data_IF_382077864636
#
_entry.id   IF_382077864636
#
_cell.length_a   1.000
_cell.length_b   1.000
_cell.length_c   1.000
_cell.angle_alpha   90.00
_cell.angle_beta   90.00
_cell.angle_gamma   90.00
#
_symmetry.space_group_name_H-M   'P 1'
#
loop_
_entity.id
_entity.type
_entity.pdbx_description
1 polymer ?
#
# COMPACT_ATOMS: atom_id res chain seq x y z
N UNK A 1 -7.13 -7.81 9.04
CA UNK A 1 -7.44 -6.24 7.97
C UNK A 1 -6.85 -5.63 9.06
N UNK A 2 -8.13 -4.91 10.09
CA UNK A 2 -7.96 -3.58 10.21
C UNK A 2 -6.70 -3.23 11.04
N UNK A 3 -5.64 -4.19 11.18
CA UNK A 3 -4.28 -3.80 11.88
C UNK A 3 -3.17 -3.23 10.65
N UNK A 4 -3.43 -3.91 9.33
CA UNK A 4 -2.75 -3.55 8.17
C UNK A 4 -2.73 -1.96 7.97
N UNK A 5 -4.15 -1.84 7.94
CA UNK A 5 -4.80 -0.81 7.44
C UNK A 5 -4.41 -0.07 8.38
N UNK A 6 -4.30 0.17 9.97
CA UNK A 6 -3.73 0.94 10.68
C UNK A 6 -2.45 1.29 10.72
N UNK A 7 -1.66 0.38 10.26
CA UNK A 7 -0.06 0.73 9.74
C UNK A 7 0.53 1.27 8.90
N UNK A 8 -0.32 0.95 8.04
CA UNK A 8 -0.33 1.73 6.61
C UNK A 8 -0.57 3.51 6.57
N UNK A 9 -1.67 3.31 7.37
CA UNK A 9 -1.96 4.65 8.19
C UNK A 9 -1.04 5.64 8.21
N UNK A 10 -0.64 4.48 9.78
CA UNK A 10 0.18 5.29 10.78
C UNK A 10 1.47 5.51 9.60
N UNK A 11 2.30 4.78 9.34
CA UNK A 11 2.95 5.20 8.03
C UNK A 11 2.66 6.53 7.03
N UNK A 12 2.28 6.20 6.76
CA UNK A 12 1.27 7.89 5.43
C UNK A 12 1.54 9.04 6.88
N UNK A 13 0.67 8.93 7.78
CA UNK A 13 0.49 9.80 8.96
C UNK A 13 1.66 10.58 9.26
N UNK A 14 2.64 9.94 9.72
CA UNK A 14 4.46 9.94 9.64
C UNK A 14 4.76 10.35 9.09
N UNK A 15 4.83 10.14 7.32
CA UNK A 15 5.75 10.71 6.08
C UNK A 15 5.33 11.97 6.60
N UNK A 16 3.50 12.44 6.13
CA UNK A 16 3.22 14.04 5.81
C UNK A 16 3.68 14.59 6.56
N UNK A 17 3.68 14.34 8.18
CA UNK A 17 3.77 15.04 9.32
C UNK A 17 4.94 15.59 9.24
N UNK A 18 6.00 14.46 8.66
CA UNK A 18 7.36 15.00 8.90
C UNK A 18 7.60 15.68 7.59
N UNK A 19 7.02 16.18 6.27
CA UNK A 19 6.77 16.53 5.20
C UNK A 19 6.69 18.02 5.88
N UNK A 20 5.57 18.28 6.34
CA UNK A 20 5.19 19.69 6.87
C UNK A 20 6.08 20.81 7.41
N UNK A 21 6.89 19.74 8.03
CA UNK A 21 8.39 20.62 8.96
C UNK A 21 9.59 20.21 8.23
N UNK A 22 9.93 19.48 7.15
CA UNK A 22 10.86 19.25 6.45
C UNK A 22 11.22 20.36 5.46
N UNK A 23 12.46 20.71 5.33
CA UNK A 23 12.76 21.54 3.87
C UNK A 23 13.10 20.90 2.64
N UNK A 24 13.37 21.21 1.55
CA UNK A 24 13.60 19.74 0.24
C UNK A 24 15.07 19.34 0.30
N UNK A 25 15.74 19.93 1.23
CA UNK A 25 17.31 19.57 1.53
C UNK A 25 17.30 18.30 2.75
N UNK A 26 16.18 18.08 2.80
CA UNK A 26 15.95 16.94 4.26
C UNK A 26 15.36 15.49 3.71
N UNK A 27 15.08 15.52 1.79
CA UNK A 27 14.22 14.79 1.41
C UNK A 27 15.07 13.32 1.71
N UNK A 28 16.42 13.14 1.53
CA UNK A 28 17.06 11.90 1.36
C UNK A 28 16.77 11.43 2.96
N UNK A 29 17.37 12.33 4.31
CA UNK A 29 16.73 11.36 5.56
C UNK A 29 15.53 11.05 5.71
N UNK A 30 14.53 11.86 5.15
CA UNK A 30 13.19 11.35 5.01
C UNK A 30 13.20 10.09 4.72
N UNK A 31 13.50 9.94 3.20
CA UNK A 31 13.39 8.44 2.38
C UNK A 31 14.57 7.01 3.39
N UNK A 32 15.36 8.16 4.06
CA UNK A 32 16.08 6.74 4.90
C UNK A 32 15.51 6.62 6.06
N UNK A 33 14.54 7.07 6.66
CA UNK A 33 13.83 6.87 8.14
C UNK A 33 13.24 5.88 7.87
N UNK A 34 12.18 6.37 6.62
CA UNK A 34 10.64 5.45 6.26
C UNK A 34 11.80 4.57 5.92
N UNK A 35 12.45 3.87 4.94
CA UNK A 35 12.98 2.91 4.73
C UNK A 35 13.62 1.81 5.78
N UNK A 36 14.07 2.67 6.80
CA UNK A 36 14.69 2.25 8.12
C UNK A 36 13.05 1.61 8.79
N UNK A 37 12.85 2.51 8.96
CA UNK A 37 11.19 2.22 9.73
C UNK A 37 10.37 1.29 9.84
N UNK A 38 10.20 1.40 8.23
CA UNK A 38 9.28 0.37 7.29
C UNK A 38 9.96 -1.01 7.43
N UNK A 39 11.33 -1.44 7.25
CA UNK A 39 11.74 -2.71 7.62
C UNK A 39 12.29 -3.34 9.16
N UNK A 40 12.22 -2.42 10.09
CA UNK A 40 12.36 -2.45 11.03
C UNK A 40 10.79 -3.70 11.37
N UNK A 41 9.54 -2.83 11.32
CA UNK A 41 8.50 -3.75 11.42
C UNK A 41 8.02 -5.02 10.39
N UNK A 42 8.55 -5.16 8.93
CA UNK A 42 8.14 -6.07 7.91
C UNK A 42 9.23 -7.15 8.34
N UNK A 43 8.81 -8.46 8.09
CA UNK A 43 9.78 -9.70 7.73
C UNK A 43 10.06 -10.00 5.91
N UNK A 44 10.23 -8.67 5.33
CA UNK A 44 10.70 -8.48 4.13
C UNK A 44 11.49 -7.11 4.18
N UNK A 45 11.92 -7.44 2.54
CA UNK A 45 12.97 -5.92 2.53
C UNK A 45 12.03 -4.83 1.13
N UNK A 46 12.06 -3.50 2.27
CA UNK A 46 10.80 -2.77 1.32
C UNK A 46 12.22 -1.59 1.05
N UNK A 47 12.43 -1.52 -0.34
CA UNK A 47 13.11 -0.47 -0.52
C UNK A 47 12.21 0.56 -2.19
N UNK A 48 12.53 1.61 -2.34
CA UNK A 48 12.21 3.08 -3.45
C UNK A 48 13.54 3.14 -3.72
N UNK A 49 13.29 3.96 -5.14
CA UNK A 49 14.13 4.80 -5.73
C UNK A 49 13.95 6.12 -5.49
N UNK A 50 12.94 7.28 -5.17
CA UNK A 50 12.89 8.13 -4.67
C UNK A 50 11.32 8.50 -3.88
N UNK A 51 11.37 9.45 -3.05
CA UNK A 51 10.66 10.01 -2.54
C UNK A 51 10.14 11.29 -2.79
N UNK A 52 9.42 11.94 -3.58
CA UNK A 52 9.30 13.37 -3.69
C UNK A 52 7.58 13.55 -2.84
N UNK A 53 7.85 14.73 -1.90
CA UNK A 53 6.81 15.47 -1.58
C UNK A 53 6.71 17.36 -1.85
N UNK A 54 5.64 17.11 -2.66
CA UNK A 54 5.16 18.65 -2.98
C UNK A 54 4.09 19.33 -2.05
N UNK A 55 4.27 20.47 -2.18
CA UNK A 55 2.88 21.47 -0.48
C UNK A 55 2.45 22.16 -2.11
N UNK A 56 3.39 22.90 -3.03
CA UNK A 56 3.06 23.66 -3.84
C UNK A 56 2.03 23.47 -4.85
N UNK A 57 2.53 22.27 -5.41
CA UNK A 57 2.16 21.88 -6.89
C UNK A 57 0.46 21.48 -6.64
N UNK A 58 -0.14 21.13 -5.60
CA UNK A 58 -1.76 20.69 -5.53
C UNK A 58 -2.04 21.97 -4.80
N UNK A 59 -1.41 23.06 -3.85
CA UNK A 59 -2.25 23.90 -2.99
C UNK A 59 -3.60 23.80 -2.95
N UNK A 60 -4.39 23.80 -2.28
CA UNK A 60 -4.33 23.76 -0.87
C UNK A 60 -3.87 22.16 -0.37
N UNK A 61 -3.90 21.08 -1.24
CA UNK A 61 -3.34 19.80 -0.71
C UNK A 61 -1.87 19.60 -0.72
N UNK A 62 -1.36 18.90 -0.26
CA UNK A 62 -0.55 17.98 -0.42
C UNK A 62 -0.22 16.92 -1.69
N UNK A 63 1.09 16.70 -1.73
CA UNK A 63 1.27 15.54 -2.93
C UNK A 63 2.29 14.45 -1.88
N UNK A 64 2.54 12.92 -1.91
CA UNK A 64 3.12 12.31 -1.58
C UNK A 64 3.49 11.67 -2.62
N UNK A 65 4.63 11.46 -3.99
CA UNK A 65 5.23 10.68 -4.61
C UNK A 65 6.06 9.03 -3.88
N UNK A 66 6.11 8.39 -4.27
CA UNK A 66 7.17 7.14 -4.10
C UNK A 66 7.26 6.39 -5.39
N UNK A 67 8.19 6.46 -5.84
CA UNK A 67 8.92 6.03 -7.23
C UNK A 67 9.61 4.61 -7.43
N UNK A 68 9.59 3.89 -7.79
CA UNK A 68 10.24 2.22 -7.58
C UNK A 68 9.98 1.79 -6.43
N UNK A 69 9.01 1.57 -6.30
CA UNK A 69 8.80 0.66 -4.82
C UNK A 69 9.27 -0.40 -5.10
N UNK A 70 9.57 -1.51 -4.36
CA UNK A 70 9.71 -2.69 -4.18
C UNK A 70 10.00 -3.48 -2.71
N UNK A 71 8.80 -4.36 -2.58
CA UNK A 71 8.38 -5.57 -1.34
C UNK A 71 9.45 -6.95 -1.71
N UNK A 72 10.90 -6.78 -1.54
CA UNK A 72 11.49 -8.32 -1.40
C UNK A 72 11.44 -9.36 -0.47
N UNK A 73 10.61 -10.51 -0.80
CA UNK A 73 10.95 -11.57 0.71
C UNK A 73 11.99 -11.60 1.10
N UNK A 74 12.09 -12.20 2.15
CA UNK A 74 13.46 -12.95 2.96
C UNK A 74 13.04 -13.98 3.19
N UNK A 75 14.47 -14.52 3.64
CA UNK A 75 14.37 -16.43 4.50
C UNK A 75 13.89 -17.73 3.06
N UNK A 76 12.69 -17.57 3.45
CA UNK A 76 12.13 -18.91 2.42
C UNK A 76 11.89 -18.25 1.13
N UNK A 77 11.52 -16.73 1.06
CA UNK A 77 11.07 -16.89 -0.23
C UNK A 77 12.32 -15.36 -0.69
N UNK A 78 13.44 -15.66 -0.39
CA UNK A 78 14.96 -14.86 -0.50
C UNK A 78 14.58 -14.29 -1.85
N UNK A 79 14.73 -13.48 -2.30
CA UNK A 79 14.65 -12.53 -4.34
C UNK A 79 13.28 -12.77 -4.95
N UNK A 80 11.95 -13.44 -4.34
CA UNK A 80 10.76 -13.13 -4.54
C UNK A 80 10.12 -11.31 -4.33
N UNK A 81 10.18 -10.83 -5.41
CA UNK A 81 9.66 -9.51 -4.85
C UNK A 81 7.88 -9.75 -5.14
N UNK A 82 7.44 -9.34 -4.04
CA UNK A 82 6.00 -9.55 -3.47
C UNK A 82 5.48 -8.86 -3.95
N UNK A 83 5.57 -7.38 -3.84
CA UNK A 83 5.19 -6.25 -4.08
C UNK A 83 5.86 -5.15 -4.81
N UNK A 84 5.41 -4.98 -6.37
CA UNK A 84 6.32 -3.72 -7.17
C UNK A 84 5.06 -2.75 -7.58
N UNK A 85 6.15 -1.41 -6.96
CA UNK A 85 4.78 -0.70 -8.06
C UNK A 85 5.89 0.79 -8.56
N UNK A 86 5.67 0.72 -9.56
CA UNK A 86 6.49 1.70 -10.49
C UNK A 86 6.52 3.52 -9.88
N UNK A 87 4.51 4.01 -9.52
CA UNK A 87 4.82 4.84 -8.55
C UNK A 87 3.78 4.66 -7.90
N UNK A 88 3.79 5.09 -6.77
CA UNK A 88 2.93 5.19 -5.73
C UNK A 88 2.92 6.80 -5.35
N UNK A 89 1.35 7.43 -5.64
CA UNK A 89 1.25 9.08 -5.68
C UNK A 89 -0.43 9.15 -4.50
N UNK A 90 0.02 9.26 -3.39
CA UNK A 90 -1.19 10.23 -2.68
C UNK A 90 -1.06 11.62 -2.65
N UNK A 91 -2.46 12.19 -2.57
CA UNK A 91 -2.99 13.69 -2.11
C UNK A 91 -3.75 13.57 -1.02
N UNK A 92 -3.41 14.23 -0.42
CA UNK A 92 -3.56 14.72 1.08
C UNK A 92 -4.22 16.42 0.81
N UNK A 93 -5.54 16.58 1.74
CA UNK A 93 -5.92 17.61 2.17
C UNK A 93 -5.25 18.38 2.99
N UNK A 94 -4.45 19.57 3.13
CA UNK A 94 -3.88 19.69 4.42
C UNK A 94 -4.58 20.92 5.25
N UNK A 95 -5.52 21.21 4.50
CA UNK A 95 -6.84 21.87 5.64
C UNK A 95 -7.58 21.23 6.83
N UNK A 96 -7.37 19.50 6.04
CA UNK A 96 -8.19 18.73 6.92
C UNK A 96 -7.11 18.46 8.47
N UNK A 97 -5.98 18.70 7.87
CA UNK A 97 -4.72 18.63 9.10
C UNK A 97 -5.55 19.61 10.65
N UNK A 98 -6.07 20.71 10.68
CA UNK A 98 -6.22 21.67 11.58
C UNK A 98 -7.75 21.90 11.74
N UNK A 99 -8.50 21.01 11.25
CA UNK A 99 -9.85 20.70 11.48
C UNK A 99 -10.17 19.20 12.16
N UNK A 100 -11.76 19.46 12.63
CA UNK A 100 -12.18 18.50 13.29
C UNK A 100 -12.34 16.94 13.00
N UNK A 101 -12.41 17.22 11.54
CA UNK A 101 -12.29 16.32 10.25
C UNK A 101 -11.37 15.29 10.27
N UNK A 102 -10.72 15.22 11.20
CA UNK A 102 -9.36 14.35 10.70
C UNK A 102 -8.39 14.50 9.20
N UNK A 103 -7.61 13.48 9.65
CA UNK A 103 -6.87 13.45 8.11
C UNK A 103 -7.70 12.36 6.74
N UNK A 104 -7.80 13.80 5.63
CA UNK A 104 -8.43 13.45 4.23
C UNK A 104 -7.19 13.14 3.39
N UNK A 105 -7.58 11.93 3.07
CA UNK A 105 -6.84 11.66 1.57
C UNK A 105 -7.61 11.49 0.52
N UNK A 106 -7.56 12.56 -0.64
CA UNK A 106 -8.67 12.96 -1.98
C UNK A 106 -8.17 12.18 -3.05
N UNK A 107 -6.98 11.70 -2.84
CA UNK A 107 -6.26 10.94 -4.46
C UNK A 107 -5.61 9.82 -3.96
N UNK A 108 -6.12 8.49 -4.77
CA UNK A 108 -4.67 7.47 -4.48
C UNK A 108 -4.16 7.18 -6.01
N UNK A 109 -2.88 6.68 -6.41
CA UNK A 109 -2.76 6.31 -7.73
C UNK A 109 -1.86 5.61 -7.67
N UNK A 110 -2.02 4.43 -8.13
CA UNK A 110 -0.84 3.10 -8.32
C UNK A 110 -0.52 2.88 -9.22
N UNK A 111 0.47 3.01 -10.36
CA UNK A 111 1.26 2.76 -11.96
C UNK A 111 1.75 1.72 -11.68
N UNK A 112 1.45 0.82 -12.97
CA UNK A 112 2.01 -0.04 -12.53
C UNK A 112 2.36 -1.12 -11.53
N UNK A 113 1.39 -1.46 -10.39
CA UNK A 113 1.96 -2.17 -9.32
C UNK A 113 1.91 -3.43 -9.96
N UNK A 114 2.73 -4.25 -9.46
CA UNK A 114 2.82 -5.87 -9.79
C UNK A 114 2.90 -6.79 -8.10
N UNK A 115 2.04 -7.88 -8.07
CA UNK A 115 1.54 -8.35 -6.77
C UNK A 115 1.78 -9.99 -7.53
N UNK A 116 2.62 -10.49 -6.30
CA UNK A 116 2.77 -11.92 -6.48
C UNK A 116 3.22 -12.60 -5.14
N UNK A 117 1.74 -13.32 -4.99
CA UNK A 117 1.24 -13.91 -3.69
C UNK A 117 1.69 -15.58 -4.36
N UNK A 118 2.62 -15.74 -3.36
CA UNK A 118 3.22 -17.77 -3.32
C UNK A 118 2.68 -17.84 -1.95
N UNK A 119 2.19 -19.20 -1.93
CA UNK A 119 2.14 -20.33 -1.43
C UNK A 119 2.82 -21.27 -1.28
N UNK A 120 3.71 -21.93 -0.63
CA UNK A 120 4.44 -22.95 -1.06
C UNK A 120 3.58 -24.16 -0.30
N UNK A 121 4.09 -25.08 -0.52
CA UNK A 121 3.87 -26.94 -0.53
C UNK A 121 3.56 -27.08 0.79
N UNK A 122 4.59 -26.39 2.03
CA UNK A 122 4.18 -26.31 3.11
C UNK A 122 3.18 -25.45 3.72
N UNK A 123 2.45 -24.72 3.19
CA UNK A 123 1.83 -23.77 3.42
C UNK A 123 2.13 -22.44 4.29
N UNK A 124 3.63 -22.26 3.87
CA UNK A 124 4.23 -20.87 4.33
C UNK A 124 3.85 -20.22 2.91
N UNK A 125 3.34 -18.44 3.35
CA UNK A 125 3.24 -17.48 2.18
C UNK A 125 3.92 -16.14 2.48
N UNK A 126 4.03 -16.24 1.31
CA UNK A 126 4.69 -14.64 1.03
C UNK A 126 4.12 -13.46 1.44
N UNK A 127 3.10 -13.06 1.98
CA UNK A 127 2.46 -12.29 1.88
C UNK A 127 2.49 -11.83 3.54
N UNK A 128 2.77 -12.92 4.47
CA UNK A 128 2.54 -12.75 5.48
C UNK A 128 4.11 -12.01 6.30
N UNK A 129 4.11 -10.78 5.52
CA UNK A 129 5.42 -9.66 5.69
C UNK A 129 5.57 -9.22 6.85
N UNK A 130 4.29 -9.58 8.05
CA UNK A 130 4.75 -8.50 9.34
C UNK A 130 5.24 -9.11 10.39
N UNK A 131 6.79 -8.77 10.97
CA UNK A 131 7.24 -9.12 11.90
C UNK A 131 6.05 -9.11 13.03
N UNK A 132 5.90 -10.51 13.87
CA UNK A 132 5.45 -10.33 15.17
C UNK A 132 5.76 -8.95 16.16
N UNK A 133 4.49 -8.57 16.77
CA UNK A 133 4.32 -7.33 17.70
C UNK A 133 5.72 -7.98 18.59
N UNK A 134 6.54 -8.03 18.89
CA UNK A 134 7.18 -7.92 20.41
C UNK A 134 6.11 -7.43 21.31
N UNK A 135 5.56 -8.95 21.99
CA UNK A 135 4.92 -8.47 23.05
C UNK A 135 5.06 -7.19 24.05
N UNK A 136 4.61 -6.05 24.19
CA UNK A 136 4.88 -5.04 25.27
C UNK A 136 5.42 -6.21 26.52
N UNK A 137 6.63 -5.75 27.11
CA UNK A 137 6.70 -5.81 28.31
C UNK A 137 6.25 -4.80 28.96
N UNK A 138 5.37 -5.17 30.42
CA UNK A 138 4.54 -4.10 30.99
C UNK A 138 3.51 -3.48 30.16
N UNK A 139 1.83 -3.77 30.67
CA UNK A 139 0.67 -3.15 30.71
C UNK A 139 1.35 -2.11 31.50
N UNK A 140 1.53 -0.95 30.35
CA UNK A 140 1.02 0.48 30.27
C UNK A 140 -0.48 0.82 30.85
N UNK A 141 -0.92 0.89 31.79
CA UNK A 141 -2.03 1.24 31.66
C UNK A 141 -2.59 1.90 30.32
N UNK A 142 -3.54 1.82 29.53
CA UNK A 142 -4.26 2.25 28.63
C UNK A 142 -4.83 3.23 29.04
N UNK A 143 -4.14 4.30 29.08
CA UNK A 143 -4.92 5.80 29.20
C UNK A 143 -5.67 5.39 27.17
N UNK A 144 -7.31 5.86 27.09
CA UNK A 144 -7.67 5.54 26.52
C UNK A 144 -7.36 6.66 25.19
N UNK A 145 -6.81 6.09 24.52
CA UNK A 145 -6.19 6.77 23.39
C UNK A 145 -7.78 7.28 22.57
N UNK A 146 -7.54 8.70 22.66
CA UNK A 146 -9.09 8.65 22.13
C UNK A 146 -9.07 8.38 20.53
N UNK A 147 -10.26 7.81 20.04
CA UNK A 147 -10.40 7.23 18.62
C UNK A 147 -9.62 8.27 17.69
N UNK A 148 -8.15 8.10 17.43
CA UNK A 148 -7.88 8.54 16.12
C UNK A 148 -8.62 9.04 14.95
N UNK A 149 -9.57 10.18 14.99
CA UNK A 149 -10.42 10.30 13.83
C UNK A 149 -9.96 10.13 12.62
N UNK A 150 -8.92 8.95 12.19
CA UNK A 150 -8.94 8.85 10.77
C UNK A 150 -9.54 8.75 10.12
N UNK A 151 -10.56 9.73 9.13
CA UNK A 151 -11.92 9.48 8.22
C UNK A 151 -10.89 9.47 7.14
N UNK A 152 -10.54 8.29 6.12
CA UNK A 152 -10.20 7.89 4.95
C UNK A 152 -11.42 8.54 4.05
N UNK A 153 -11.38 9.35 3.84
CA UNK A 153 -12.23 10.01 2.48
C UNK A 153 -11.17 10.08 1.25
N UNK A 154 -11.15 8.76 0.29
CA UNK A 154 -10.70 8.88 -0.82
C UNK A 154 -11.86 8.85 -1.67
N UNK A 155 -11.78 10.34 -2.59
CA UNK A 155 -12.48 10.81 -3.94
C UNK A 155 -12.09 10.23 -4.97
N UNK A 156 -11.03 9.45 -5.17
CA UNK A 156 -10.25 9.28 -6.64
C UNK A 156 -9.27 7.97 -6.13
N UNK A 157 -9.17 7.21 -6.80
CA UNK A 157 -8.08 5.80 -6.21
C UNK A 157 -8.16 5.42 -7.36
N UNK A 158 -7.50 4.91 -7.75
CA UNK A 158 -6.97 4.22 -9.26
C UNK A 158 -5.48 3.58 -9.25
N UNK A 159 -6.05 2.92 -10.15
CA UNK A 159 -4.99 1.44 -10.70
C UNK A 159 -4.68 1.65 -11.94
N UNK A 160 -3.23 1.74 -12.83
CA UNK A 160 -3.31 1.49 -14.02
C UNK A 160 -2.33 0.57 -13.83
N UNK A 161 -2.48 -0.80 -15.23
CA UNK A 161 -1.35 -1.76 -15.57
C UNK A 161 -0.72 -2.21 -14.32
N UNK A 162 -1.75 -2.58 -13.76
CA UNK A 162 -1.17 -3.59 -12.89
C UNK A 162 -0.99 -4.73 -13.33
N UNK A 163 -0.40 -5.99 -12.86
CA UNK A 163 -0.03 -7.50 -12.52
C UNK A 163 -0.55 -8.38 -11.64
N UNK A 164 -1.26 -9.15 -11.62
CA UNK A 164 -1.18 -9.65 -10.32
C UNK A 164 -0.81 -11.14 -10.69
N UNK A 165 -0.13 -12.05 -9.73
CA UNK A 165 0.33 -13.02 -9.93
C UNK A 165 0.53 -14.45 -8.88
N UNK A 166 -0.73 -15.25 -8.51
CA UNK A 166 -0.70 -16.02 -7.43
C UNK A 166 -0.37 -17.73 -7.65
N UNK A 167 0.68 -17.89 -6.93
CA UNK A 167 0.87 -19.23 -7.27
C UNK A 167 0.98 -19.86 -5.95
N UNK A 168 0.06 -21.23 -5.84
CA UNK A 168 -0.16 -21.93 -4.53
C UNK A 168 0.63 -23.78 -5.14
N UNK A 169 1.62 -24.02 -4.66
CA UNK A 169 2.63 -25.16 -4.83
C UNK A 169 1.67 -26.46 -4.02
N UNK A 170 1.12 -25.90 -3.18
CA UNK A 170 0.34 -27.57 -2.66
C UNK A 170 -0.60 -27.88 -3.42
N UNK A 171 -1.47 -26.87 -3.99
CA UNK A 171 -2.55 -27.41 -4.91
C UNK A 171 -2.04 -27.41 -6.63
N UNK A 172 -0.68 -27.17 -6.99
CA UNK A 172 -0.39 -26.51 -7.95
C UNK A 172 -1.41 -25.66 -8.96
N UNK A 173 -2.32 -24.86 -8.23
CA UNK A 173 -2.44 -23.94 -8.81
C UNK A 173 -1.69 -22.36 -9.18
N UNK A 174 -2.15 -21.81 -10.33
CA UNK A 174 -1.27 -20.79 -10.48
C UNK A 174 -2.44 -19.73 -11.36
N UNK A 175 -1.97 -18.68 -11.15
CA UNK A 175 -3.30 -17.17 -11.55
C UNK A 175 -2.34 -16.23 -11.85
N UNK A 176 -2.86 -15.51 -13.10
CA UNK A 176 -2.23 -14.48 -13.45
C UNK A 176 -3.00 -13.99 -14.15
N UNK A 177 -2.69 -12.06 -13.91
CA UNK A 177 -3.68 -11.26 -15.03
C UNK A 177 -2.86 -10.11 -14.78
N UNK A 178 -2.81 -9.31 -16.51
CA UNK A 178 -2.33 -8.48 -16.86
C UNK A 178 -2.86 -7.96 -18.24
N UNK A 179 -2.51 -6.85 -18.51
CA UNK A 179 -2.88 -5.52 -17.49
C UNK A 179 -4.13 -5.39 -16.72
N UNK A 180 -4.31 -5.19 -15.68
CA UNK A 180 -5.26 -4.62 -14.81
C UNK A 180 -5.48 -3.28 -14.92
N UNK A 181 -6.70 -2.37 -14.90
CA UNK A 181 -6.83 -1.32 -14.54
C UNK A 181 -7.97 -0.66 -13.67
N UNK A 182 -8.01 -0.02 -12.83
CA UNK A 182 -9.42 -0.13 -11.71
C UNK A 182 -9.27 1.26 -11.52
N UNK A 183 -10.25 1.85 -11.22
CA UNK A 183 -10.50 3.28 -11.46
C UNK A 183 -11.62 3.23 -10.37
N UNK A 184 -12.23 3.70 -9.24
CA UNK A 184 -12.84 3.89 -8.11
C UNK A 184 -12.99 5.67 -7.48
N UNK A 185 -14.55 6.22 -8.61
CA UNK A 185 -14.39 7.81 -7.37
C UNK A 185 -16.10 7.42 -6.85
N UNK A 186 -15.90 8.30 -5.78
CA UNK A 186 -16.68 8.79 -5.22
C UNK A 186 -16.37 9.18 -3.73
N UNK A 187 -17.51 9.50 -2.84
CA UNK A 187 -16.96 9.73 -1.26
C UNK A 187 -17.67 8.68 -0.55
N UNK A 188 -16.20 8.12 0.34
CA UNK A 188 -16.17 6.80 0.98
C UNK A 188 -16.30 7.18 2.23
N UNK A 189 -16.35 8.67 2.94
CA UNK A 189 -16.41 8.74 3.91
C UNK A 189 -17.93 9.29 4.51
N UNK A 190 -18.94 9.21 3.88
CA UNK A 190 -20.36 9.39 4.04
C UNK A 190 -20.98 8.11 4.11
N UNK A 191 -22.48 8.83 5.52
CA UNK A 191 -23.29 7.70 5.62
C UNK A 191 -24.10 6.69 4.39
N UNK A 192 -24.05 7.54 3.28
CA UNK A 192 -24.31 7.26 2.04
C UNK A 192 -23.07 7.57 0.91
N UNK A 193 -23.01 6.22 0.09
CA UNK A 193 -21.69 6.23 -0.69
C UNK A 193 -22.43 6.07 -2.41
N UNK A 194 -21.91 7.06 -3.10
CA UNK A 194 -22.32 6.81 -4.24
C UNK A 194 -21.03 6.69 -5.14
N UNK A 195 -20.30 5.32 -5.87
CA UNK A 195 -19.22 4.63 -6.55
C UNK A 195 -19.62 4.74 -7.89
N UNK A 196 -18.85 5.54 -8.21
CA UNK A 196 -18.44 4.62 -9.75
C UNK A 196 -17.21 3.80 -9.89
N UNK A 197 -17.34 2.86 -10.01
CA UNK A 197 -16.47 1.82 -10.42
C UNK A 197 -16.41 1.60 -11.95
N UNK A 198 -14.75 1.59 -11.91
CA UNK A 198 -14.35 1.28 -13.72
C UNK A 198 -12.80 -0.29 -13.09
N UNK A 199 -13.28 -0.92 -13.75
CA UNK A 199 -12.44 -2.45 -13.87
C UNK A 199 -12.32 -2.78 -15.34
N UNK A 200 -11.44 -2.99 -16.31
CA UNK A 200 -10.86 -3.76 -17.04
C UNK A 200 -9.71 -4.45 -16.81
N UNK A 201 -9.46 -6.06 -17.57
CA UNK A 201 -8.33 -6.56 -17.57
C UNK A 201 -8.26 -7.41 -18.81
N UNK A 202 -7.07 -7.23 -19.17
CA UNK A 202 -7.08 -7.60 -20.41
C UNK A 202 -6.45 -8.89 -20.92
N UNK A 203 -6.08 -9.65 -19.93
CA UNK A 203 -5.50 -10.86 -20.12
C UNK A 203 -5.35 -11.74 -18.87
N UNK A 204 -6.27 -12.77 -18.55
CA UNK A 204 -6.49 -13.61 -17.43
C UNK A 204 -5.97 -15.27 -18.00
N UNK A 205 -5.08 -15.80 -17.05
CA UNK A 205 -4.78 -16.80 -16.96
C UNK A 205 -4.88 -17.53 -15.98
N UNK A 206 -5.84 -18.90 -15.77
CA UNK A 206 -5.66 -19.54 -14.54
C UNK A 206 -5.45 -21.76 -14.93
N UNK A 207 -4.63 -21.90 -14.17
CA UNK A 207 -3.87 -23.05 -14.18
C UNK A 207 -4.20 -23.78 -12.81
N UNK A 208 -4.96 -25.03 -12.98
CA UNK A 208 -5.39 -25.98 -11.69
C UNK A 208 -4.65 -27.62 -11.98
N UNK A 209 -4.23 -27.89 -10.85
CA UNK A 209 -3.46 -29.49 -11.52
C UNK A 209 -2.52 -29.49 -12.49
N UNK A 210 -2.26 -28.31 -12.74
CA UNK A 210 -1.30 -28.82 -14.08
C UNK A 210 -2.22 -28.02 -15.52
N UNK A 211 -3.50 -28.49 -15.41
CA UNK A 211 -4.65 -28.04 -16.15
C UNK A 211 -5.11 -26.87 -16.23
N UNK A 212 -4.58 -25.86 -17.71
CA UNK A 212 -5.27 -25.02 -17.98
C UNK A 212 -6.56 -24.99 -18.37
N UNK A 213 -7.28 -24.04 -17.19
CA UNK A 213 -8.96 -23.76 -17.18
C UNK A 213 -9.73 -22.16 -17.54
N UNK A 214 -8.27 -21.44 -18.14
CA UNK A 214 -8.95 -20.15 -18.48
C UNK A 214 -7.00 -20.27 -18.97
N UNK A 215 -7.30 -19.36 -20.18
CA UNK A 215 -6.62 -18.86 -21.06
C UNK A 215 -6.73 -17.57 -21.85
N UNK A 216 -5.77 -16.85 -21.61
CA UNK A 216 -5.82 -15.28 -22.90
C UNK A 216 -7.24 -14.98 -23.13
N UNK A 217 -8.76 -14.91 -21.62
CA UNK A 217 -9.70 -14.65 -21.80
C UNK A 217 -9.76 -13.20 -21.71
#
# INVERSE_FOLDING_TARGET
>A
MKKIVKIAVIAVVVILAIALIAPAALRGKIADIVKREANAMLAARLDFENLDISLLRHFPNASVELKGLTLVGVDRFEGDTIVAARRISVVVNLMSLFGDSGFEVTKVILASPAVHAHKLADGAVSWDVMKPAEAPAEEVPAEESAPSSFRLSVRDFRISDAAIRYEDDSTNMRFSTAPLSLRLRGNMSADRTDLDLRLTAAAMRFVSGGIPLLSDA
#
